data_IF_208000742719
#
_entry.id   IF_208000742719
#
_cell.length_a   1.000
_cell.length_b   1.000
_cell.length_c   1.000
_cell.angle_alpha   90.00
_cell.angle_beta   90.00
_cell.angle_gamma   90.00
#
_symmetry.space_group_name_H-M   'P 1'
#
loop_
_entity.id
_entity.type
_entity.pdbx_description
1 polymer ?
#
# COMPACT_ATOMS: atom_id res chain seq x y z
N UNK A 1 -4.89 -1.46 -41.43
CA UNK A 1 -4.89 -1.15 -40.33
C UNK A 1 -5.87 -1.97 -39.67
N UNK A 2 -7.26 -2.28 -40.24
CA UNK A 2 -8.63 -3.30 -39.54
C UNK A 2 -8.17 -4.46 -39.12
N UNK A 3 -7.09 -5.43 -40.29
CA UNK A 3 -6.36 -6.64 -39.69
C UNK A 3 -5.32 -6.31 -39.02
N UNK A 4 -4.58 -5.75 -38.62
CA UNK A 4 -3.54 -5.86 -37.51
C UNK A 4 -4.35 -5.78 -36.36
N UNK A 5 -5.73 -5.07 -36.03
CA UNK A 5 -5.81 -5.04 -34.68
C UNK A 5 -6.78 -6.35 -34.06
N UNK A 6 -7.57 -7.09 -35.16
CA UNK A 6 -7.95 -8.38 -35.15
C UNK A 6 -6.82 -9.16 -35.25
N UNK A 7 -5.65 -9.17 -35.27
CA UNK A 7 -4.68 -10.49 -34.67
C UNK A 7 -4.18 -10.26 -33.39
N UNK A 8 -4.50 -8.96 -32.46
CA UNK A 8 -3.74 -8.85 -31.63
C UNK A 8 -4.69 -8.98 -30.10
N UNK A 9 -6.04 -8.95 -30.63
CA UNK A 9 -7.19 -9.28 -29.95
C UNK A 9 -7.79 -10.79 -30.08
N UNK A 10 -7.08 -11.38 -31.25
CA UNK A 10 -7.09 -13.14 -30.95
C UNK A 10 -6.03 -13.94 -30.59
N UNK A 11 -4.84 -13.29 -30.66
CA UNK A 11 -3.91 -13.25 -29.58
C UNK A 11 -3.84 -12.99 -28.35
N UNK A 12 -4.35 -12.12 -27.72
CA UNK A 12 -4.64 -12.06 -26.00
C UNK A 12 -5.76 -12.67 -25.98
N UNK A 13 -6.77 -12.71 -27.11
CA UNK A 13 -7.92 -13.70 -26.14
C UNK A 13 -7.48 -15.64 -26.26
N UNK A 14 -6.36 -16.01 -26.99
CA UNK A 14 -5.73 -17.08 -26.56
C UNK A 14 -4.98 -17.77 -25.83
N UNK A 15 -4.23 -16.22 -25.42
CA UNK A 15 -3.46 -16.44 -24.53
C UNK A 15 -3.80 -16.30 -23.05
N UNK A 16 -5.16 -15.88 -23.01
CA UNK A 16 -6.11 -16.03 -21.86
C UNK A 16 -6.55 -17.29 -21.95
N UNK A 17 -7.37 -17.72 -22.78
CA UNK A 17 -7.60 -19.00 -22.57
C UNK A 17 -7.26 -20.05 -22.22
N UNK A 18 -5.57 -20.13 -22.65
CA UNK A 18 -4.49 -21.22 -22.01
C UNK A 18 -4.60 -21.32 -21.24
N UNK A 19 -4.34 -19.85 -20.45
CA UNK A 19 -3.80 -19.61 -18.66
C UNK A 19 -4.93 -20.32 -17.78
N UNK A 20 -6.45 -19.96 -18.43
CA UNK A 20 -7.34 -20.34 -17.60
C UNK A 20 -7.53 -22.04 -18.12
N UNK A 21 -7.40 -22.63 -18.88
CA UNK A 21 -7.37 -24.03 -18.91
C UNK A 21 -6.37 -24.55 -17.78
N UNK A 22 -4.66 -23.94 -18.02
CA UNK A 22 -3.92 -24.62 -17.23
C UNK A 22 -4.27 -24.39 -15.84
N UNK A 23 -4.94 -23.11 -15.07
CA UNK A 23 -5.48 -22.86 -13.99
C UNK A 23 -6.97 -23.52 -13.30
N UNK A 24 -7.64 -24.30 -14.39
CA UNK A 24 -9.18 -24.90 -13.78
C UNK A 24 -8.69 -26.05 -13.08
N UNK A 25 -7.85 -26.85 -12.57
CA UNK A 25 -7.28 -27.48 -11.94
C UNK A 25 -6.76 -26.75 -10.46
N UNK A 26 -6.07 -26.28 -10.86
CA UNK A 26 -5.38 -25.12 -9.27
C UNK A 26 -6.78 -24.11 -8.71
N UNK A 27 -7.82 -24.02 -9.76
CA UNK A 27 -8.87 -23.30 -9.23
C UNK A 27 -9.71 -24.14 -8.73
N UNK A 28 -10.35 -25.57 -9.46
CA UNK A 28 -11.14 -26.63 -8.72
C UNK A 28 -10.53 -26.92 -7.01
N UNK A 29 -9.05 -27.05 -7.12
CA UNK A 29 -8.56 -27.25 -5.53
C UNK A 29 -8.18 -26.62 -4.84
N UNK A 30 -8.36 -25.39 -5.13
CA UNK A 30 -8.30 -23.55 -4.31
C UNK A 30 -10.27 -23.88 -3.88
N UNK A 31 -11.39 -24.25 -4.65
CA UNK A 31 -12.37 -24.17 -4.41
C UNK A 31 -12.75 -25.52 -2.81
N UNK A 32 -12.20 -25.87 -3.48
CA UNK A 32 -12.30 -27.65 -2.62
C UNK A 32 -11.73 -27.51 -0.80
N UNK A 33 -10.97 -26.09 -0.73
CA UNK A 33 -10.27 -25.78 0.25
C UNK A 33 -11.28 -24.25 1.06
N UNK A 34 -11.40 -23.50 0.12
CA UNK A 34 -12.43 -22.47 0.17
C UNK A 34 -14.13 -22.58 0.65
N UNK A 35 -14.85 -23.52 0.26
CA UNK A 35 -16.09 -24.30 0.48
C UNK A 35 -16.39 -24.19 1.92
N UNK A 36 -15.07 -25.51 2.77
CA UNK A 36 -15.17 -25.90 3.85
C UNK A 36 -15.07 -24.67 4.72
N UNK A 37 -13.96 -23.87 4.50
CA UNK A 37 -14.00 -22.62 5.49
C UNK A 37 -14.81 -21.37 5.41
N UNK A 38 -15.02 -21.46 4.02
CA UNK A 38 -16.58 -20.78 4.27
C UNK A 38 -17.72 -21.33 5.45
N UNK A 39 -18.09 -22.46 4.95
CA UNK A 39 -18.95 -23.03 6.05
C UNK A 39 -18.39 -22.63 7.48
N UNK A 40 -17.27 -23.25 7.99
CA UNK A 40 -16.52 -22.66 9.20
C UNK A 40 -16.52 -21.40 9.40
N UNK A 41 -16.53 -20.25 8.26
CA UNK A 41 -16.56 -18.72 8.91
C UNK A 41 -18.08 -18.52 9.16
N UNK A 42 -18.99 -19.34 8.39
CA UNK A 42 -20.70 -18.82 8.56
C UNK A 42 -20.94 -19.29 9.99
N UNK A 43 -20.61 -20.76 9.99
CA UNK A 43 -21.03 -21.81 11.52
C UNK A 43 -20.52 -20.80 12.72
N UNK A 44 -19.05 -20.36 12.92
CA UNK A 44 -18.88 -19.18 13.99
C UNK A 44 -18.46 -17.76 13.43
N UNK A 45 -19.64 -17.18 14.23
CA UNK A 45 -19.93 -15.61 13.08
C UNK A 45 -18.43 -14.80 14.24
N UNK A 46 -18.27 -15.52 15.30
CA UNK A 46 -17.21 -15.22 16.05
C UNK A 46 -15.92 -15.08 14.82
N UNK A 47 -15.33 -15.52 14.09
CA UNK A 47 -14.24 -15.71 12.96
C UNK A 47 -14.36 -14.95 12.20
N UNK A 48 -15.99 -13.99 11.66
CA UNK A 48 -15.65 -12.85 10.70
C UNK A 48 -15.62 -11.89 11.12
N UNK A 49 -15.92 -11.84 12.50
CA UNK A 49 -15.77 -10.35 13.33
C UNK A 49 -14.50 -9.84 13.70
N UNK A 50 -13.64 -10.85 14.23
CA UNK A 50 -12.14 -10.48 14.24
C UNK A 50 -11.44 -10.10 12.97
N UNK A 51 -11.38 -10.37 11.65
CA UNK A 51 -10.37 -9.89 10.77
C UNK A 51 -10.81 -8.69 10.33
N UNK A 52 -12.26 -8.36 10.17
CA UNK A 52 -13.18 -6.89 10.20
C UNK A 52 -12.69 -5.88 11.58
N UNK A 53 -12.44 -6.15 12.59
CA UNK A 53 -11.90 -5.47 13.56
C UNK A 53 -10.38 -5.16 13.31
N UNK A 54 -9.75 -5.99 12.74
CA UNK A 54 -8.02 -5.92 12.72
C UNK A 54 -8.28 -5.34 11.10
N UNK A 55 -8.97 -5.37 10.22
CA UNK A 55 -8.74 -4.34 8.93
C UNK A 55 -9.11 -2.84 9.19
N UNK A 56 -10.22 -2.92 10.05
CA UNK A 56 -10.30 -1.39 10.58
C UNK A 56 -9.43 -0.73 11.56
N UNK A 57 -8.88 -1.51 12.39
CA UNK A 57 -7.64 -1.20 13.06
C UNK A 57 -6.36 -0.79 12.53
N UNK A 58 -6.03 -1.75 11.27
CA UNK A 58 -4.78 -1.48 10.41
C UNK A 58 -5.53 -0.41 9.37
N UNK A 59 -6.67 -0.04 8.94
CA UNK A 59 -6.57 1.41 8.25
C UNK A 59 -6.32 2.03 9.75
N UNK A 60 -7.27 2.63 10.71
CA UNK A 60 -6.64 3.26 11.34
C UNK A 60 -5.70 3.52 11.86
N UNK A 61 -4.99 2.91 12.19
CA UNK A 61 -3.02 2.71 12.17
C UNK A 61 -2.09 3.42 10.93
N UNK A 62 -2.32 2.90 9.98
CA UNK A 62 -1.71 3.33 8.52
C UNK A 62 -2.51 4.69 8.30
N UNK A 63 -3.33 5.01 8.43
CA UNK A 63 -3.80 6.77 8.06
C UNK A 63 -3.25 7.21 9.18
N UNK A 64 -3.31 6.92 10.59
CA UNK A 64 -2.51 7.80 11.84
C UNK A 64 -0.82 7.87 11.34
N UNK A 65 0.09 7.16 10.54
CA UNK A 65 1.25 7.10 10.54
C UNK A 65 1.98 7.77 9.57
N UNK A 66 0.73 7.37 8.42
CA UNK A 66 0.74 8.18 6.90
C UNK A 66 0.65 9.94 7.36
N UNK A 67 -0.31 10.14 8.02
CA UNK A 67 -0.46 11.54 8.80
C UNK A 67 0.92 11.98 9.54
N UNK A 68 1.04 11.21 10.05
CA UNK A 68 2.07 11.88 11.52
C UNK A 68 3.78 11.91 10.21
N UNK A 69 3.48 11.27 9.68
CA UNK A 69 4.76 11.17 8.19
C UNK A 69 4.63 12.51 7.53
N UNK A 70 3.36 12.92 7.00
CA UNK A 70 3.44 14.30 6.12
C UNK A 70 3.29 15.29 7.24
N UNK A 71 3.03 15.08 8.32
CA UNK A 71 3.24 16.50 9.57
C UNK A 71 5.01 16.39 9.70
N UNK A 72 5.85 14.94 9.96
CA UNK A 72 7.08 15.11 9.46
C UNK A 72 7.74 16.13 8.73
N UNK A 73 7.62 15.87 7.32
CA UNK A 73 7.48 16.32 5.78
C UNK A 73 7.61 18.10 6.27
N UNK A 74 6.24 18.84 6.91
CA UNK A 74 6.22 19.65 7.02
C UNK A 74 7.38 20.73 7.94
N UNK A 75 7.81 20.03 8.40
CA UNK A 75 9.25 20.42 9.27
C UNK A 75 10.18 20.54 8.46
N UNK A 76 10.24 20.69 6.80
CA UNK A 76 11.03 21.00 6.03
C UNK A 76 11.20 22.62 5.92
N UNK A 77 12.53 22.87 6.04
CA UNK A 77 12.77 24.31 5.74
C UNK A 77 12.69 24.87 4.13
N UNK A 78 12.03 26.22 4.05
CA UNK A 78 12.13 26.42 2.97
C UNK A 78 13.19 27.57 2.47
N UNK A 79 14.29 27.55 1.71
CA UNK A 79 15.11 28.40 1.65
C UNK A 79 14.54 29.34 0.10
N UNK A 80 14.40 30.87 0.57
CA UNK A 80 14.55 31.62 -0.67
C UNK A 80 15.04 31.57 -1.62
N UNK A 81 14.98 31.44 -2.95
CA UNK A 81 15.79 31.59 -4.36
C UNK A 81 15.88 32.86 -4.45
N UNK A 82 17.04 33.70 -4.96
CA UNK A 82 17.15 34.66 -5.20
C UNK A 82 17.55 34.26 -6.52
N UNK A 83 17.15 35.45 -7.35
CA UNK A 83 17.63 35.32 -8.54
C UNK A 83 17.88 36.84 -9.51
N UNK A 84 19.09 37.24 -10.16
CA UNK A 84 19.80 38.67 -10.42
C UNK A 84 19.13 38.43 -11.76
N UNK A 85 17.91 39.40 -11.93
CA UNK A 85 17.52 40.41 -13.02
C UNK A 85 17.98 41.84 -13.14
N UNK A 86 18.67 41.93 -13.92
CA UNK A 86 19.00 43.33 -14.42
C UNK A 86 19.99 43.94 -13.65
N UNK A 87 20.73 43.52 -12.31
CA UNK A 87 21.34 43.87 -11.54
C UNK A 87 20.40 43.81 -10.22
N UNK A 88 19.32 44.10 -10.10
CA UNK A 88 18.46 43.82 -8.90
C UNK A 88 18.23 42.26 -8.17
N UNK A 89 18.12 42.36 -7.41
CA UNK A 89 18.26 41.11 -6.68
C UNK A 89 16.47 40.43 -6.42
N UNK A 90 15.75 39.83 -7.19
CA UNK A 90 14.39 40.13 -6.57
C UNK A 90 14.28 38.46 -6.26
N UNK A 91 14.48 38.84 -5.15
CA UNK A 91 14.02 37.57 -4.18
C UNK A 91 12.46 36.99 -3.90
N UNK A 92 12.47 35.44 -3.97
CA UNK A 92 10.95 34.67 -3.82
C UNK A 92 10.07 34.34 -4.93
N UNK A 93 10.99 34.22 -6.12
CA UNK A 93 9.98 33.90 -6.90
C UNK A 93 9.92 32.55 -7.24
N UNK A 94 10.86 31.58 -6.04
CA UNK A 94 11.19 30.25 -6.23
C UNK A 94 11.48 30.11 -4.72
N UNK A 95 10.68 28.63 -4.40
CA UNK A 95 11.75 28.80 -3.17
C UNK A 95 11.86 27.21 -3.11
N UNK A 96 13.26 26.92 -2.86
CA UNK A 96 13.84 25.06 -2.90
C UNK A 96 13.67 25.07 -1.33
N UNK A 97 13.31 23.60 -1.16
CA UNK A 97 13.24 22.46 -0.27
C UNK A 97 14.02 21.95 0.19
N UNK A 98 15.04 22.64 1.07
CA UNK A 98 15.90 22.00 1.47
C UNK A 98 16.39 21.45 2.71
N UNK A 99 16.26 19.79 2.66
CA UNK A 99 15.94 19.25 3.56
C UNK A 99 17.54 18.78 4.01
N UNK A 100 18.21 19.43 5.70
CA UNK A 100 19.05 19.37 6.41
C UNK A 100 19.79 17.37 6.42
N UNK A 101 19.88 16.93 6.32
CA UNK A 101 20.83 15.23 6.60
C UNK A 101 19.87 14.77 7.47
N UNK A 102 20.01 15.80 8.85
CA UNK A 102 19.62 15.09 10.12
C UNK A 102 17.90 14.90 10.12
N UNK A 103 17.25 15.90 9.59
CA UNK A 103 15.62 15.85 8.82
C UNK A 103 15.92 14.36 7.48
N UNK A 104 16.71 14.28 7.33
CA UNK A 104 16.49 13.07 6.06
C UNK A 104 16.67 12.11 7.15
N UNK A 105 17.57 11.54 7.65
CA UNK A 105 17.46 10.46 8.77
C UNK A 105 16.14 10.00 9.66
N UNK A 106 15.50 11.26 10.18
CA UNK A 106 14.48 11.06 11.20
C UNK A 106 13.26 11.09 9.84
N UNK A 107 13.21 11.18 8.95
CA UNK A 107 11.83 10.72 8.05
C UNK A 107 12.15 9.20 7.52
N UNK A 108 13.43 8.75 7.67
CA UNK A 108 13.71 7.40 7.05
C UNK A 108 13.50 6.34 8.10
N UNK A 109 14.03 7.03 9.92
CA UNK A 109 13.51 6.35 10.90
C UNK A 109 12.31 5.99 11.31
N UNK A 110 11.99 7.31 10.81
CA UNK A 110 10.13 6.83 11.00
C UNK A 110 10.00 6.21 9.83
N UNK A 111 9.75 5.96 8.83
CA UNK A 111 9.29 5.20 7.59
C UNK A 111 9.51 3.75 8.12
N UNK A 112 10.43 3.68 8.82
CA UNK A 112 11.18 2.08 9.10
C UNK A 112 10.38 1.68 10.11
N UNK A 113 10.19 3.02 11.35
CA UNK A 113 9.30 2.43 12.66
C UNK A 113 8.10 2.48 12.25
N UNK A 114 7.10 2.83 10.95
CA UNK A 114 6.06 2.84 10.60
C UNK A 114 5.60 1.27 9.85
N UNK A 115 6.60 0.75 9.25
CA UNK A 115 6.44 -0.30 8.83
C UNK A 115 6.50 -1.50 10.23
N UNK A 116 7.90 -1.04 11.00
CA UNK A 116 7.81 -1.96 12.12
C UNK A 116 6.58 -1.93 13.07
N UNK A 117 5.79 -1.05 13.33
CA UNK A 117 4.11 -1.33 13.55
C UNK A 117 3.02 -1.92 13.20
N UNK A 118 3.26 -1.83 11.93
CA UNK A 118 2.52 -2.50 11.15
C UNK A 118 2.80 -4.14 11.29
N UNK A 119 3.58 -4.44 11.17
CA UNK A 119 4.27 -5.86 11.70
C UNK A 119 4.00 -5.95 13.02
N UNK A 120 4.16 -5.38 14.01
CA UNK A 120 3.51 -5.38 15.45
C UNK A 120 2.52 -5.96 15.72
N UNK A 121 1.80 -4.86 14.90
CA UNK A 121 0.23 -5.47 14.57
C UNK A 121 -0.10 -6.34 13.54
N UNK A 122 0.73 -6.83 12.92
CA UNK A 122 0.05 -8.20 12.19
C UNK A 122 0.19 -9.38 13.09
N UNK A 123 1.49 -9.20 13.83
CA UNK A 123 2.08 -10.54 14.68
C UNK A 123 1.48 -10.86 15.89
N UNK A 124 0.41 -9.55 16.60
CA UNK A 124 -0.49 -9.09 17.47
C UNK A 124 -2.08 -10.09 17.09
N UNK A 125 -2.49 -9.88 15.81
CA UNK A 125 -3.55 -10.40 15.43
C UNK A 125 -3.39 -11.75 15.22
N UNK A 126 -1.93 -12.60 14.65
CA UNK A 126 -1.78 -13.77 14.44
C UNK A 126 -2.18 -14.25 15.97
N UNK A 127 -1.27 -13.59 17.04
CA UNK A 127 -1.58 -14.06 18.31
C UNK A 127 -2.84 -14.52 19.00
N UNK A 128 -4.01 -13.44 18.81
CA UNK A 128 -5.42 -13.16 19.06
C UNK A 128 -6.16 -14.72 18.36
N UNK A 129 -5.63 -15.31 16.87
CA UNK A 129 -5.95 -15.86 16.43
C UNK A 129 -5.49 -17.41 16.94
N UNK A 130 -4.50 -17.27 16.96
CA UNK A 130 -3.50 -18.71 17.76
C UNK A 130 -4.28 -18.99 18.83
N UNK A 131 -4.70 -18.11 19.82
CA UNK A 131 -5.13 -18.85 21.11
C UNK A 131 -6.51 -18.08 21.07
N UNK A 132 -7.10 -18.38 20.15
CA UNK A 132 -8.89 -17.82 20.40
C UNK A 132 -9.56 -19.35 19.89
#
# INVERSE_FOLDING_TARGET
>A
VSRGVGLTFFGSGAVLLLFTYFSQEAVSASLGCVEPACECLFAMPSMVLQPAIESVWKLVMGSLLVSGFAWLLSTAHMEPDFIKLKGEEVGGLTRSLNFPFFSKVMAVYYAFGAVWLMELTNAMSQFVISFS
#
